data_IF_841047438724
#
_entry.id   IF_841047438724
#
_cell.length_a   1.000
_cell.length_b   1.000
_cell.length_c   1.000
_cell.angle_alpha   90.00
_cell.angle_beta   90.00
_cell.angle_gamma   90.00
#
_symmetry.space_group_name_H-M   'P 1'
#
loop_
_entity.id
_entity.type
_entity.pdbx_description
1 polymer ?
#
# COMPACT_ATOMS: atom_id res chain seq x y z
N UNK A 1 11.93 -32.51 -19.29
CA UNK A 1 11.68 -31.87 -17.52
C UNK A 1 13.50 -32.41 -17.41
N UNK A 2 14.41 -31.61 -17.11
CA UNK A 2 15.35 -31.26 -16.87
C UNK A 2 15.69 -31.26 -15.10
N UNK A 3 16.77 -32.24 -14.87
CA UNK A 3 16.90 -32.08 -13.35
C UNK A 3 18.48 -32.00 -13.43
N UNK A 4 18.67 -30.93 -12.68
CA UNK A 4 20.26 -30.52 -12.54
C UNK A 4 20.70 -31.13 -10.94
N UNK A 5 21.98 -31.83 -10.69
CA UNK A 5 21.87 -32.22 -10.07
C UNK A 5 23.18 -31.35 -9.29
N UNK A 6 24.11 -30.69 -10.24
CA UNK A 6 25.37 -30.04 -10.11
C UNK A 6 25.32 -28.57 -10.60
N UNK A 7 26.04 -27.55 -9.99
CA UNK A 7 26.59 -26.22 -10.38
C UNK A 7 26.72 -26.33 -11.96
N UNK A 8 27.42 -26.77 -12.59
CA UNK A 8 27.69 -26.94 -14.31
C UNK A 8 26.43 -27.28 -14.71
N UNK A 9 25.31 -27.95 -14.03
CA UNK A 9 24.09 -28.44 -15.00
C UNK A 9 23.27 -27.10 -14.77
N UNK A 10 23.48 -26.22 -13.54
CA UNK A 10 22.18 -25.21 -12.87
C UNK A 10 22.71 -24.33 -14.15
N UNK A 11 24.52 -24.02 -14.44
CA UNK A 11 24.93 -23.03 -15.00
C UNK A 11 24.04 -23.05 -16.77
N UNK A 12 23.59 -24.21 -17.26
CA UNK A 12 23.49 -24.17 -18.47
C UNK A 12 21.96 -23.42 -18.66
N UNK A 13 21.62 -23.44 -17.64
CA UNK A 13 20.08 -22.50 -17.94
C UNK A 13 19.98 -20.97 -16.57
N UNK A 14 20.88 -20.68 -15.94
CA UNK A 14 20.90 -19.88 -14.86
C UNK A 14 22.61 -19.16 -15.25
N UNK A 15 22.73 -18.30 -15.38
CA UNK A 15 23.99 -17.09 -15.20
C UNK A 15 24.65 -17.30 -14.03
N UNK A 16 26.14 -17.73 -14.06
CA UNK A 16 26.67 -16.90 -12.46
C UNK A 16 26.41 -16.18 -11.33
N UNK A 17 25.92 -15.19 -12.55
CA UNK A 17 25.99 -13.44 -11.81
C UNK A 17 24.46 -13.79 -11.06
N UNK A 18 23.68 -14.81 -11.45
CA UNK A 18 22.27 -15.20 -10.85
C UNK A 18 21.99 -15.97 -10.13
N UNK A 19 23.38 -17.10 -9.97
CA UNK A 19 23.19 -18.29 -9.37
C UNK A 19 23.83 -17.92 -7.80
N UNK A 20 23.18 -18.17 -6.82
CA UNK A 20 23.99 -17.51 -5.33
C UNK A 20 24.97 -18.41 -5.18
N UNK A 21 26.08 -17.80 -4.70
CA UNK A 21 27.17 -18.26 -3.58
C UNK A 21 26.76 -20.17 -3.47
N UNK A 22 25.63 -20.21 -2.23
CA UNK A 22 25.60 -21.59 -1.88
C UNK A 22 25.36 -22.54 -2.93
N UNK A 23 25.10 -22.58 -3.97
CA UNK A 23 24.78 -23.46 -5.48
C UNK A 23 25.86 -23.16 -6.65
N UNK A 24 27.29 -22.38 -6.19
CA UNK A 24 28.55 -22.28 -7.02
C UNK A 24 28.14 -21.25 -8.19
N UNK A 25 27.40 -20.02 -7.74
CA UNK A 25 27.54 -18.54 -8.54
C UNK A 25 28.22 -17.65 -8.04
N UNK A 26 27.89 -16.58 -8.63
CA UNK A 26 28.81 -15.09 -8.13
C UNK A 26 27.46 -14.27 -7.43
N UNK A 27 26.06 -14.58 -7.12
CA UNK A 27 25.67 -13.58 -6.96
C UNK A 27 25.47 -13.71 -4.84
N UNK A 28 26.21 -12.89 -4.50
CA UNK A 28 26.39 -12.71 -2.95
C UNK A 28 24.90 -12.27 -2.04
N UNK A 29 24.20 -12.04 -2.55
CA UNK A 29 22.72 -11.51 -2.10
C UNK A 29 22.38 -12.97 -1.45
N UNK A 30 22.13 -11.99 0.34
CA UNK A 30 21.83 -12.97 1.42
C UNK A 30 20.09 -12.49 1.55
N UNK A 31 19.10 -12.90 1.55
CA UNK A 31 17.69 -12.84 2.24
C UNK A 31 17.54 -12.67 3.55
N UNK A 32 17.79 -11.13 4.15
CA UNK A 32 17.83 -11.16 5.83
C UNK A 32 16.39 -10.61 6.52
N UNK A 33 15.71 -11.67 6.54
CA UNK A 33 14.26 -11.32 7.05
C UNK A 33 14.31 -9.85 8.08
N UNK A 34 13.75 -9.11 8.09
CA UNK A 34 14.04 -8.05 9.24
C UNK A 34 12.57 -8.32 9.77
N UNK A 35 12.94 -8.59 11.23
CA UNK A 35 11.62 -8.45 12.07
C UNK A 35 11.12 -7.62 12.45
N UNK A 36 9.59 -7.73 13.06
CA UNK A 36 8.81 -6.70 14.14
C UNK A 36 10.10 -6.39 15.10
N UNK A 37 9.65 -4.73 15.04
CA UNK A 37 10.20 -3.90 16.26
C UNK A 37 9.23 -3.57 17.25
N UNK A 38 9.39 -4.05 18.33
CA UNK A 38 8.74 -3.82 19.75
C UNK A 38 8.12 -2.31 19.34
N UNK A 39 7.15 -2.35 19.54
CA UNK A 39 6.43 -1.24 19.87
C UNK A 39 5.96 -0.20 18.12
N UNK A 40 6.11 -1.24 17.26
CA UNK A 40 5.81 -0.75 16.17
C UNK A 40 4.43 -0.25 15.62
N UNK A 41 3.23 -1.24 16.28
CA UNK A 41 2.07 -0.97 16.33
C UNK A 41 1.34 -0.41 17.52
N UNK A 42 2.27 0.09 17.95
CA UNK A 42 2.02 0.09 19.68
C UNK A 42 0.15 1.78 19.56
N UNK A 43 0.26 2.47 18.40
CA UNK A 43 -1.01 2.98 18.39
C UNK A 43 -2.22 2.14 17.88
N UNK A 44 -1.96 1.14 17.27
CA UNK A 44 -3.38 0.53 17.11
C UNK A 44 -4.11 0.01 18.62
N UNK A 45 -3.37 0.20 19.77
CA UNK A 45 -4.02 0.10 21.22
C UNK A 45 -4.83 0.91 21.65
N UNK A 46 -4.39 2.24 20.98
CA UNK A 46 -5.25 3.88 20.69
C UNK A 46 -7.06 3.70 20.07
N UNK A 47 -7.73 3.46 21.05
CA UNK A 47 -8.89 3.10 20.84
C UNK A 47 -9.88 4.19 20.27
N UNK A 48 -9.50 5.02 21.37
CA UNK A 48 -10.26 6.71 21.22
C UNK A 48 -9.96 7.09 20.12
N UNK A 49 -8.43 7.47 19.32
CA UNK A 49 -7.97 8.19 18.41
C UNK A 49 -8.36 7.17 17.24
N UNK A 50 -8.38 5.70 17.32
CA UNK A 50 -8.86 4.37 16.17
C UNK A 50 -10.56 5.10 15.88
N UNK A 51 -11.16 5.32 16.86
CA UNK A 51 -12.66 5.44 16.67
C UNK A 51 -12.98 6.74 16.34
N UNK A 52 -11.95 7.38 16.49
CA UNK A 52 -12.36 9.07 16.07
C UNK A 52 -11.94 9.32 14.54
N UNK A 53 -10.85 8.27 14.13
CA UNK A 53 -10.23 8.32 12.81
C UNK A 53 -11.61 7.56 11.81
N UNK A 54 -12.10 6.73 12.05
CA UNK A 54 -13.04 5.91 11.81
C UNK A 54 -14.23 6.50 11.44
N UNK A 55 -14.64 7.60 12.69
CA UNK A 55 -15.71 8.30 11.97
C UNK A 55 -15.38 9.06 10.93
N UNK A 56 -13.97 10.30 11.28
CA UNK A 56 -13.76 10.96 9.77
C UNK A 56 -13.80 10.03 8.68
N UNK A 57 -13.47 9.18 8.43
CA UNK A 57 -12.93 8.15 7.06
C UNK A 57 -14.89 8.00 6.86
N UNK A 58 -15.36 7.70 7.43
CA UNK A 58 -16.83 7.51 7.74
C UNK A 58 -17.84 8.47 6.55
N UNK A 59 -17.76 10.41 7.42
CA UNK A 59 -17.72 10.99 7.51
C UNK A 59 -17.60 11.42 5.34
N UNK A 60 -16.10 11.04 5.32
CA UNK A 60 -15.38 11.42 4.07
C UNK A 60 -16.17 10.14 2.70
N UNK A 61 -16.27 9.11 3.47
CA UNK A 61 -17.18 8.13 2.10
C UNK A 61 -18.79 8.92 2.12
N UNK A 62 -19.19 9.18 2.82
CA UNK A 62 -21.13 9.99 2.86
C UNK A 62 -20.88 10.82 2.37
N UNK A 63 -19.99 11.85 1.77
CA UNK A 63 -19.80 12.82 1.19
C UNK A 63 -19.43 12.42 -0.09
N UNK A 64 -18.94 11.72 -0.32
CA UNK A 64 -18.28 10.98 -1.36
C UNK A 64 -19.23 10.38 -2.15
N UNK A 65 -20.51 9.65 -1.47
CA UNK A 65 -21.56 9.25 -1.67
C UNK A 65 -22.45 10.06 -2.14
N UNK A 66 -23.22 11.18 -1.39
CA UNK A 66 -23.52 11.62 -1.36
C UNK A 66 -23.50 12.36 -2.66
N UNK A 67 -22.16 13.00 -3.33
CA UNK A 67 -21.88 14.00 -4.73
C UNK A 67 -22.09 12.82 -5.44
N UNK A 68 -21.61 12.05 -5.50
CA UNK A 68 -21.88 10.68 -6.72
C UNK A 68 -23.41 10.45 -7.50
N UNK A 69 -24.06 10.32 -6.01
CA UNK A 69 -25.36 10.52 -6.54
C UNK A 69 -26.02 11.83 -7.13
N UNK A 70 -25.69 12.60 -6.63
CA UNK A 70 -25.99 13.55 -7.89
C UNK A 70 -25.47 14.31 -8.99
N UNK A 71 -24.10 13.66 -8.69
CA UNK A 71 -23.80 13.50 -10.48
C UNK A 71 -24.30 12.21 -11.20
N UNK A 72 -24.76 11.61 -10.61
CA UNK A 72 -25.25 10.41 -11.75
C UNK A 72 -26.67 10.70 -12.02
N UNK A 73 -27.12 11.50 -11.36
CA UNK A 73 -28.89 12.11 -11.54
C UNK A 73 -28.94 13.40 -12.71
N UNK A 74 -27.17 14.68 -13.28
CA UNK A 74 -27.59 14.91 -14.05
C UNK A 74 -27.38 14.74 -15.05
N UNK A 75 -27.75 15.03 -16.64
CA UNK A 75 -27.32 15.30 -17.90
C UNK A 75 -25.61 15.77 -18.05
N UNK A 76 -25.02 14.84 -18.81
CA UNK A 76 -23.39 15.28 -18.65
C UNK A 76 -23.48 16.31 -19.63
N UNK A 77 -24.64 16.90 -20.41
CA UNK A 77 -24.10 17.75 -21.41
C UNK A 77 -24.71 19.21 -20.79
N UNK A 78 -24.84 19.26 -19.57
CA UNK A 78 -24.73 20.59 -18.38
C UNK A 78 -23.53 21.47 -18.07
N UNK A 79 -23.67 22.61 -18.16
CA UNK A 79 -21.79 22.73 -17.19
C UNK A 79 -22.44 22.50 -15.56
N UNK A 80 -23.07 22.46 -15.08
CA UNK A 80 -23.33 21.73 -13.56
C UNK A 80 -22.40 20.14 -13.67
N UNK A 81 -22.46 19.42 -15.07
CA UNK A 81 -22.06 17.97 -15.15
C UNK A 81 -19.95 18.47 -14.79
N UNK A 82 -19.81 19.37 -15.21
CA UNK A 82 -18.37 19.58 -14.56
C UNK A 82 -17.87 19.68 -13.12
N UNK A 83 -18.76 20.61 -12.56
CA UNK A 83 -18.76 20.95 -11.02
C UNK A 83 -18.91 19.99 -10.39
N UNK A 84 -19.63 19.27 -10.96
CA UNK A 84 -20.16 17.89 -9.70
C UNK A 84 -18.85 16.65 -9.88
N UNK A 85 -18.76 17.19 -11.01
CA UNK A 85 -17.10 15.97 -11.38
C UNK A 85 -15.67 16.31 -10.74
N UNK A 86 -15.74 17.96 -10.54
CA UNK A 86 -14.64 18.53 -9.91
C UNK A 86 -15.03 18.04 -8.05
N UNK A 87 -16.04 18.41 -7.90
CA UNK A 87 -16.77 18.04 -6.41
C UNK A 87 -16.61 16.73 -6.22
N UNK A 88 -16.50 15.79 -7.09
CA UNK A 88 -16.39 14.46 -6.87
C UNK A 88 -15.20 13.81 -6.50
N UNK A 89 -14.34 14.61 -7.38
CA UNK A 89 -12.98 14.05 -7.13
C UNK A 89 -12.25 14.55 -6.11
N UNK A 90 -12.49 15.76 -5.43
CA UNK A 90 -11.77 16.41 -3.82
C UNK A 90 -13.14 15.59 -2.90
N UNK A 91 -14.20 15.24 -3.38
CA UNK A 91 -14.46 13.73 -2.00
C UNK A 91 -13.96 12.75 -2.20
N UNK A 92 -13.10 12.45 -3.15
CA UNK A 92 -12.59 11.35 -3.23
C UNK A 92 -11.12 11.13 -2.87
N UNK A 93 -10.22 12.43 -2.99
CA UNK A 93 -9.07 12.50 -2.34
C UNK A 93 -9.44 13.10 -0.88
N UNK A 94 -10.31 13.39 -0.14
CA UNK A 94 -10.81 13.31 1.33
C UNK A 94 -11.03 12.15 1.91
N UNK A 95 -11.45 11.34 0.87
CA UNK A 95 -11.43 9.93 1.32
C UNK A 95 -10.47 8.54 1.65
N UNK A 96 -9.66 9.50 0.64
CA UNK A 96 -7.75 8.95 0.59
C UNK A 96 -7.19 9.58 1.79
N UNK A 97 -7.70 11.06 2.13
CA UNK A 97 -6.47 11.36 2.92
C UNK A 97 -7.07 11.02 4.41
N UNK A 98 -8.41 10.40 4.86
CA UNK A 98 -8.88 10.18 5.75
C UNK A 98 -8.57 8.88 5.84
N UNK A 99 -8.97 7.94 5.33
CA UNK A 99 -8.12 6.67 5.04
C UNK A 99 -6.66 6.48 5.01
N UNK A 100 -5.49 7.00 4.81
CA UNK A 100 -4.65 6.91 5.18
C UNK A 100 -3.92 7.63 6.73
N UNK A 101 -5.15 8.36 7.28
CA UNK A 101 -4.87 8.57 8.75
C UNK A 101 -5.05 8.32 9.00
N UNK A 102 -6.56 7.08 9.41
CA UNK A 102 -7.08 5.60 10.13
C UNK A 102 -5.85 4.54 9.78
N UNK A 103 -5.26 4.50 9.01
CA UNK A 103 -4.16 3.46 8.75
C UNK A 103 -3.31 2.96 9.77
N UNK A 104 -2.50 4.24 10.35
CA UNK A 104 -1.78 3.43 11.74
C UNK A 104 -2.69 2.93 12.86
N UNK A 105 -3.71 3.10 13.49
CA UNK A 105 -4.60 2.69 13.74
C UNK A 105 -5.63 1.02 13.66
N UNK A 106 -5.33 0.73 12.78
CA UNK A 106 -6.27 -0.41 11.98
C UNK A 106 -5.33 -1.64 11.06
N UNK A 107 -4.11 -1.17 10.82
CA UNK A 107 -2.93 -2.04 10.09
C UNK A 107 -1.68 -2.03 10.69
N UNK A 108 -0.95 -2.86 10.89
CA UNK A 108 0.01 -3.36 11.17
C UNK A 108 1.18 -3.09 9.88
N UNK A 109 2.47 -2.31 10.75
CA UNK A 109 3.65 -2.14 10.09
C UNK A 109 3.74 -3.62 9.12
N UNK A 110 4.21 -3.59 8.14
CA UNK A 110 4.97 -4.46 7.44
C UNK A 110 6.62 -4.43 6.79
N UNK A 111 7.00 -5.37 6.15
CA UNK A 111 8.19 -5.88 5.91
C UNK A 111 8.57 -4.52 5.07
N UNK A 112 7.72 -3.28 4.15
CA UNK A 112 8.10 -2.77 3.80
C UNK A 112 7.96 -1.44 4.12
N UNK A 113 7.16 -1.39 5.37
CA UNK A 113 7.54 0.00 6.84
C UNK A 113 9.00 -0.19 7.41
N UNK A 114 9.10 -1.71 7.68
CA UNK A 114 10.84 -1.76 7.82
C UNK A 114 11.92 -0.85 7.53
N UNK A 115 11.62 -1.95 5.82
CA UNK A 115 12.77 -1.27 4.85
C UNK A 115 12.45 -0.15 4.64
N UNK A 116 11.98 0.35 4.42
CA UNK A 116 11.34 2.08 4.19
C UNK A 116 11.20 2.21 2.93
N UNK A 117 10.46 0.94 1.89
CA UNK A 117 9.51 1.00 0.93
C UNK A 117 8.64 1.94 1.04
N UNK A 118 8.12 1.53 2.09
CA UNK A 118 6.55 2.71 2.83
C UNK A 118 7.04 3.34 4.08
N UNK A 119 6.68 4.60 3.69
CA UNK A 119 6.76 5.91 5.34
C UNK A 119 5.37 5.24 5.35
N UNK A 120 5.68 6.24 6.89
CA UNK A 120 4.31 5.87 7.96
C UNK A 120 3.20 6.54 7.61
N UNK A 121 3.08 7.73 6.60
CA UNK A 121 1.84 8.29 5.71
C UNK A 121 1.71 7.62 4.29
N UNK A 122 2.18 6.21 4.48
CA UNK A 122 1.55 5.51 2.92
C UNK A 122 2.71 5.91 1.54
N UNK A 123 3.09 7.27 2.13
CA UNK A 123 4.25 7.21 0.60
C UNK A 123 5.13 6.40 0.04
N UNK A 124 5.22 6.10 -0.66
CA UNK A 124 6.44 4.61 -1.31
C UNK A 124 7.21 5.33 -1.75
N UNK A 125 8.49 4.72 -1.72
CA UNK A 125 9.57 4.89 -1.82
C UNK A 125 10.34 3.68 -2.99
N UNK A 126 10.48 4.08 -4.33
CA UNK A 126 11.13 2.95 -5.09
C UNK A 126 12.37 3.19 -5.47
#
# INVERSE_FOLDING_TARGET
VHFAQSTAELQKFIAPENLSVEYGGSNSYKYQYVLPRAGENAKMADVTARNTAMAARLAACDRLEAVTRKWAGIDSATSSSQTLSDERAAAADDLVVASRAMDKFVRARTLYHRTGVISDDLTIHW
#
